data_IF_773737232442
#
_entry.id   IF_773737232442
#
_cell.length_a   1.000
_cell.length_b   1.000
_cell.length_c   1.000
_cell.angle_alpha   90.00
_cell.angle_beta   90.00
_cell.angle_gamma   90.00
#
_symmetry.space_group_name_H-M   'P 1'
#
loop_
_entity.id
_entity.type
_entity.pdbx_description
1 polymer ?
#
# COMPACT_ATOMS: atom_id res chain seq x y z
N UNK A 1 -21.85 -94.70 5.15
CA UNK A 1 -22.37 -93.69 4.91
C UNK A 1 -22.77 -92.52 5.49
N UNK A 2 -23.72 -92.39 6.25
CA UNK A 2 -24.43 -91.37 7.00
C UNK A 2 -23.57 -90.96 8.45
N UNK A 3 -22.35 -91.19 9.21
CA UNK A 3 -21.86 -90.47 10.05
C UNK A 3 -20.40 -89.99 9.48
N UNK A 4 -20.16 -90.15 7.97
CA UNK A 4 -19.31 -89.56 7.51
C UNK A 4 -20.10 -88.13 6.89
N UNK A 5 -21.46 -88.17 7.01
CA UNK A 5 -22.58 -86.66 6.29
C UNK A 5 -22.66 -86.14 7.57
N UNK A 6 -22.80 -86.44 8.13
CA UNK A 6 -22.91 -86.07 10.13
C UNK A 6 -21.61 -85.33 10.47
N UNK A 7 -20.84 -86.00 10.37
CA UNK A 7 -19.60 -84.90 10.66
C UNK A 7 -18.89 -84.07 9.72
N UNK A 8 -19.03 -84.16 8.88
CA UNK A 8 -18.94 -83.18 7.39
C UNK A 8 -20.01 -81.62 7.65
N UNK A 9 -21.52 -82.08 8.21
CA UNK A 9 -22.31 -81.16 8.60
C UNK A 9 -21.96 -80.47 9.74
N UNK A 10 -21.45 -80.91 10.84
CA UNK A 10 -21.04 -80.84 12.11
C UNK A 10 -19.81 -79.76 11.90
N UNK A 11 -19.00 -80.19 11.38
CA UNK A 11 -18.25 -79.21 10.73
C UNK A 11 -18.25 -78.04 10.22
N UNK A 12 -19.13 -78.16 9.18
CA UNK A 12 -19.57 -77.05 8.44
C UNK A 12 -20.44 -76.25 9.61
N UNK A 13 -21.49 -76.63 10.37
CA UNK A 13 -21.93 -75.63 11.08
C UNK A 13 -20.90 -75.27 12.25
N UNK A 14 -20.12 -75.40 13.10
CA UNK A 14 -19.32 -74.98 13.69
C UNK A 14 -18.28 -74.45 13.05
N UNK A 15 -17.76 -74.58 11.54
CA UNK A 15 -16.75 -73.64 10.83
C UNK A 15 -17.49 -72.25 10.88
N UNK A 16 -19.32 -72.20 10.13
CA UNK A 16 -19.59 -71.34 10.00
C UNK A 16 -20.38 -70.01 11.13
N UNK A 17 -20.77 -70.97 12.14
CA UNK A 17 -20.47 -70.23 13.07
C UNK A 17 -19.52 -69.61 13.83
N UNK A 18 -18.26 -70.30 13.74
CA UNK A 18 -16.95 -69.54 14.08
C UNK A 18 -16.64 -68.19 13.12
N UNK A 19 -17.05 -68.27 11.49
CA UNK A 19 -16.52 -67.13 11.13
C UNK A 19 -17.74 -66.29 10.53
N UNK A 20 -19.31 -66.33 11.34
CA UNK A 20 -20.25 -65.49 11.75
C UNK A 20 -19.67 -64.77 12.95
N UNK A 21 -19.06 -65.27 14.23
CA UNK A 21 -18.63 -64.61 15.20
C UNK A 21 -17.50 -63.79 14.81
N UNK A 22 -16.47 -64.10 13.82
CA UNK A 22 -15.13 -63.52 13.88
C UNK A 22 -15.93 -62.24 12.75
N UNK A 23 -16.89 -62.21 12.28
CA UNK A 23 -17.68 -60.93 11.26
C UNK A 23 -17.84 -60.07 12.44
N UNK A 24 -18.84 -60.73 13.49
CA UNK A 24 -19.47 -60.10 14.23
C UNK A 24 -18.59 -58.95 15.36
N UNK A 25 -17.63 -59.32 15.72
CA UNK A 25 -16.26 -58.97 16.47
C UNK A 25 -15.48 -57.78 15.86
N UNK A 26 -15.40 -58.29 14.24
CA UNK A 26 -14.55 -57.38 13.08
C UNK A 26 -15.21 -56.20 13.27
N UNK A 27 -16.92 -56.60 12.88
CA UNK A 27 -17.95 -54.98 12.57
C UNK A 27 -18.08 -54.15 14.03
N UNK A 28 -17.77 -54.82 15.10
CA UNK A 28 -17.86 -53.46 15.78
C UNK A 28 -16.80 -53.31 16.63
N UNK A 29 -15.83 -53.87 16.18
CA UNK A 29 -14.26 -53.11 16.29
C UNK A 29 -14.06 -51.91 15.35
N UNK A 30 -14.80 -52.06 14.10
CA UNK A 30 -14.72 -50.62 13.43
C UNK A 30 -15.80 -50.14 13.46
N UNK A 31 -16.67 -50.33 13.59
CA UNK A 31 -18.13 -49.16 14.10
C UNK A 31 -17.33 -48.37 15.65
N UNK A 32 -16.82 -49.11 16.56
CA UNK A 32 -15.71 -48.04 17.65
C UNK A 32 -14.99 -47.69 17.07
N UNK A 33 -14.54 -47.78 15.70
CA UNK A 33 -12.82 -46.98 15.26
C UNK A 33 -13.88 -45.71 14.35
N UNK A 34 -14.96 -45.97 14.23
CA UNK A 34 -15.67 -44.84 13.16
C UNK A 34 -16.27 -43.91 14.50
N UNK A 35 -16.74 -44.35 15.21
CA UNK A 35 -17.46 -43.51 16.52
C UNK A 35 -16.54 -42.71 17.11
N UNK A 36 -15.12 -42.91 17.60
CA UNK A 36 -14.40 -42.73 18.25
C UNK A 36 -13.38 -41.46 17.12
N UNK A 37 -13.68 -41.40 15.94
CA UNK A 37 -12.97 -40.69 14.94
C UNK A 37 -14.28 -39.26 14.35
N UNK A 38 -15.36 -40.08 14.61
CA UNK A 38 -16.64 -38.53 14.49
C UNK A 38 -16.03 -37.84 15.40
N UNK A 39 -16.46 -38.80 17.21
CA UNK A 39 -16.08 -38.09 18.04
C UNK A 39 -15.24 -36.66 18.10
N UNK A 40 -13.58 -37.07 18.10
CA UNK A 40 -12.54 -36.35 17.85
C UNK A 40 -12.82 -35.54 16.76
N UNK A 41 -13.45 -35.30 15.22
CA UNK A 41 -13.99 -34.81 14.68
C UNK A 41 -14.90 -33.85 14.86
N UNK A 42 -16.05 -34.19 15.83
CA UNK A 42 -17.07 -32.96 16.07
C UNK A 42 -16.55 -32.01 17.09
N UNK A 43 -15.44 -32.86 17.92
CA UNK A 43 -14.90 -31.86 18.77
C UNK A 43 -13.90 -30.54 18.31
N UNK A 44 -13.17 -31.24 17.17
CA UNK A 44 -12.63 -30.50 16.63
C UNK A 44 -13.14 -29.11 16.23
N UNK A 45 -14.21 -29.12 15.28
CA UNK A 45 -15.24 -28.79 14.30
C UNK A 45 -16.05 -27.72 15.63
N UNK A 46 -15.93 -28.37 16.74
CA UNK A 46 -16.98 -27.23 17.72
C UNK A 46 -15.78 -26.33 18.70
N UNK A 47 -14.57 -26.89 18.37
CA UNK A 47 -13.67 -25.82 18.89
C UNK A 47 -13.30 -24.84 18.12
N UNK A 48 -13.03 -25.44 16.97
CA UNK A 48 -12.94 -23.88 15.63
C UNK A 48 -13.88 -23.37 15.01
N UNK A 49 -15.02 -23.84 15.10
CA UNK A 49 -16.50 -22.78 15.42
C UNK A 49 -16.78 -22.12 16.50
N UNK A 50 -16.26 -21.84 18.00
CA UNK A 50 -16.39 -21.12 19.03
C UNK A 50 -15.15 -20.18 18.90
N UNK A 51 -14.32 -20.62 18.63
CA UNK A 51 -12.84 -19.53 18.32
C UNK A 51 -12.87 -18.64 17.40
N UNK A 52 -13.80 -19.00 15.95
CA UNK A 52 -13.76 -18.25 14.99
C UNK A 52 -15.01 -17.05 15.49
N UNK A 53 -15.80 -17.86 15.77
CA UNK A 53 -17.21 -16.58 16.93
C UNK A 53 -16.54 -15.64 17.99
N UNK A 54 -15.27 -16.03 18.44
CA UNK A 54 -14.90 -15.84 19.33
C UNK A 54 -13.94 -14.19 18.74
N UNK A 55 -12.94 -14.69 17.20
CA UNK A 55 -12.49 -13.97 17.15
C UNK A 55 -13.29 -12.71 15.65
N UNK A 56 -14.39 -13.15 15.46
CA UNK A 56 -15.65 -12.32 14.66
C UNK A 56 -16.32 -11.45 15.85
N UNK A 57 -16.14 -11.52 17.18
CA UNK A 57 -16.38 -10.97 18.04
C UNK A 57 -15.28 -9.65 18.39
N UNK A 58 -14.63 -10.19 18.45
CA UNK A 58 -12.69 -9.14 18.31
C UNK A 58 -12.72 -7.90 17.43
N UNK A 59 -12.90 -8.86 16.24
CA UNK A 59 -12.83 -8.23 15.11
C UNK A 59 -14.01 -6.54 15.00
N UNK A 60 -14.86 -7.19 15.36
CA UNK A 60 -16.18 -6.32 15.57
C UNK A 60 -15.75 -5.49 16.45
N UNK A 61 -15.20 -5.42 17.78
CA UNK A 61 -15.47 -4.64 18.44
C UNK A 61 -13.96 -3.76 18.39
N UNK A 62 -13.15 -4.09 17.96
CA UNK A 62 -11.97 -3.84 17.06
C UNK A 62 -12.58 -2.26 15.95
N UNK A 63 -13.31 -3.13 15.30
CA UNK A 63 -13.80 -2.07 14.35
C UNK A 63 -14.46 -0.61 14.39
N UNK A 64 -15.30 -0.99 15.83
CA UNK A 64 -16.15 -0.11 16.50
C UNK A 64 -14.89 0.89 16.95
N UNK A 65 -14.40 0.52 17.79
CA UNK A 65 -13.25 1.08 18.58
C UNK A 65 -12.52 2.13 17.41
N UNK A 66 -12.03 1.53 16.47
CA UNK A 66 -11.45 2.23 15.50
C UNK A 66 -12.53 3.71 14.37
N UNK A 67 -14.00 3.13 14.32
CA UNK A 67 -14.95 3.83 13.87
C UNK A 67 -14.99 5.04 15.08
N UNK A 68 -15.11 4.78 16.27
CA UNK A 68 -15.35 5.89 17.01
C UNK A 68 -13.68 7.02 17.12
N UNK A 69 -12.34 6.08 16.84
CA UNK A 69 -11.77 7.10 17.12
C UNK A 69 -11.63 8.18 15.62
N UNK A 70 -11.96 7.33 14.91
CA UNK A 70 -11.96 8.17 13.52
C UNK A 70 -12.73 9.29 13.78
N UNK A 71 -13.88 9.13 14.28
CA UNK A 71 -15.02 10.42 14.72
C UNK A 71 -14.49 11.64 15.16
N UNK A 72 -14.42 10.92 16.39
CA UNK A 72 -13.75 11.88 17.53
C UNK A 72 -12.45 12.42 16.75
N UNK A 73 -11.97 11.73 15.88
CA UNK A 73 -10.59 13.27 15.56
C UNK A 73 -11.00 14.03 14.32
N UNK A 74 -12.18 13.18 13.02
CA UNK A 74 -12.77 14.59 12.13
C UNK A 74 -13.56 15.25 12.78
N UNK A 75 -14.46 15.08 14.05
CA UNK A 75 -14.69 16.22 15.14
C UNK A 75 -13.82 17.21 15.12
N UNK A 76 -12.48 17.01 15.87
CA UNK A 76 -11.56 17.53 16.21
C UNK A 76 -10.85 18.61 15.03
N UNK A 77 -11.20 17.90 13.76
CA UNK A 77 -10.61 18.89 12.66
C UNK A 77 -11.65 19.59 11.75
N UNK A 78 -12.97 19.56 12.55
CA UNK A 78 -13.95 20.43 12.44
C UNK A 78 -13.73 21.64 12.98
N UNK A 79 -13.04 21.02 14.40
CA UNK A 79 -12.87 22.32 15.40
C UNK A 79 -11.94 23.18 15.17
N UNK A 80 -10.92 22.57 14.40
CA UNK A 80 -9.82 23.17 14.35
C UNK A 80 -9.88 23.84 13.02
N UNK A 81 -10.46 23.59 12.09
CA UNK A 81 -10.79 24.32 10.71
C UNK A 81 -11.63 25.50 11.03
N UNK A 82 -12.58 25.32 11.87
CA UNK A 82 -13.48 26.58 12.07
C UNK A 82 -12.62 27.56 13.36
N UNK A 83 -11.82 26.66 13.94
CA UNK A 83 -11.14 28.30 14.55
C UNK A 83 -9.91 28.95 13.61
N UNK A 84 -9.46 27.88 12.53
CA UNK A 84 -8.71 28.68 11.60
C UNK A 84 -9.23 29.49 10.90
N UNK A 85 -10.35 29.58 10.33
CA UNK A 85 -11.34 30.25 9.74
C UNK A 85 -11.76 32.04 10.82
N UNK A 86 -11.84 31.30 12.00
CA UNK A 86 -12.53 32.43 12.85
C UNK A 86 -10.85 33.68 13.29
N UNK A 87 -9.84 32.85 13.01
CA UNK A 87 -8.57 33.69 13.43
C UNK A 87 -8.24 33.92 12.25
N UNK A 88 -8.58 33.94 10.99
CA UNK A 88 -7.86 34.77 9.88
C UNK A 88 -8.68 35.43 9.57
N UNK A 89 -10.22 35.63 10.08
CA UNK A 89 -10.89 36.63 9.76
C UNK A 89 -10.44 37.91 10.75
N UNK A 90 -10.09 37.69 12.39
CA UNK A 90 -9.87 38.58 12.95
C UNK A 90 -8.73 38.90 12.26
N UNK A 91 -7.27 38.26 12.20
CA UNK A 91 -6.11 39.31 11.49
C UNK A 91 -6.55 40.22 10.66
N UNK A 92 -7.28 39.34 9.61
CA UNK A 92 -7.96 40.22 8.36
C UNK A 92 -8.28 41.96 9.05
N UNK A 93 -9.54 41.44 9.36
CA UNK A 93 -9.87 42.52 10.46
C UNK A 93 -8.83 43.77 11.62
N UNK A 94 -7.76 43.15 11.94
CA UNK A 94 -6.61 43.81 12.33
C UNK A 94 -5.86 44.44 11.58
N UNK A 95 -5.57 43.60 10.57
CA UNK A 95 -4.60 44.05 9.51
C UNK A 95 -5.07 45.68 8.46
N UNK A 96 -6.87 45.54 8.66
CA UNK A 96 -7.49 46.67 8.02
C UNK A 96 -7.44 47.74 9.05
N UNK A 97 -7.72 47.24 10.22
CA UNK A 97 -7.19 48.84 11.27
C UNK A 97 -5.83 49.06 11.36
N UNK A 98 -5.03 48.35 11.39
CA UNK A 98 -3.67 48.77 11.62
C UNK A 98 -3.08 49.71 9.97
N UNK A 99 -3.58 49.21 8.84
CA UNK A 99 -3.67 50.22 7.61
C UNK A 99 -4.02 51.77 7.99
N UNK A 100 -5.64 51.35 8.42
CA UNK A 100 -5.99 52.37 9.05
C UNK A 100 -5.42 53.55 9.91
N UNK A 101 -4.89 53.03 10.70
CA UNK A 101 -4.03 53.84 11.83
C UNK A 101 -2.63 54.23 10.91
N UNK A 102 -1.91 53.57 10.25
CA UNK A 102 -0.93 53.93 9.40
C UNK A 102 -1.08 55.01 8.19
N UNK A 103 -2.27 55.29 7.83
CA UNK A 103 -2.71 55.97 6.86
C UNK A 103 -2.98 57.22 7.96
N UNK A 104 -3.61 57.33 9.08
CA UNK A 104 -4.05 58.38 9.63
C UNK A 104 -2.71 59.10 10.29
N UNK A 105 -1.45 58.24 10.79
CA UNK A 105 -0.05 58.88 11.43
C UNK A 105 0.55 59.67 9.99
N UNK A 106 0.68 59.08 8.77
CA UNK A 106 0.83 59.29 7.57
C UNK A 106 0.52 60.97 7.32
N UNK A 107 -0.67 61.21 7.39
CA UNK A 107 -1.49 62.66 7.09
C UNK A 107 -0.66 63.11 8.53
N UNK A 108 -0.94 63.11 9.81
CA UNK A 108 -0.34 63.71 10.88
C UNK A 108 0.63 64.28 10.66
N UNK A 109 1.74 63.78 9.79
CA UNK A 109 3.02 64.05 10.06
C UNK A 109 3.56 64.98 8.87
N UNK A 110 2.67 65.50 8.11
CA UNK A 110 2.48 66.19 6.50
C UNK A 110 2.69 67.60 7.32
N UNK A 111 1.85 67.78 8.30
CA UNK A 111 1.61 69.36 8.65
C UNK A 111 3.14 69.98 9.45
N UNK A 112 3.83 68.96 9.67
CA UNK A 112 4.80 69.41 11.02
C UNK A 112 6.10 69.92 10.48
N UNK A 113 5.82 70.65 9.77
CA UNK A 113 7.19 71.62 8.59
C UNK A 113 7.40 73.09 9.41
N UNK A 114 8.28 73.14 10.54
CA UNK A 114 8.97 74.46 11.34
C UNK A 114 10.41 74.00 11.30
N UNK A 115 11.34 74.85 10.11
CA UNK A 115 12.65 74.43 9.99
C UNK A 115 12.98 75.16 11.23
N UNK A 116 14.20 74.36 11.58
CA UNK A 116 15.41 75.59 12.38
C UNK A 116 16.90 74.83 12.40
N UNK A 117 17.86 75.14 11.70
CA UNK A 117 19.55 75.19 12.33
C UNK A 117 19.71 73.77 12.61
N UNK A 118 20.61 73.49 11.49
CA UNK A 118 22.13 73.07 11.89
C UNK A 118 22.92 73.66 11.76
N UNK A 119 24.22 73.19 13.57
CA UNK A 119 25.38 73.34 13.41
C UNK A 119 26.02 72.16 14.61
N UNK A 120 27.53 71.62 14.04
CA UNK A 120 27.99 71.42 14.65
C UNK A 120 28.25 70.75 16.02
N UNK A 121 29.34 69.44 15.74
CA UNK A 121 30.20 68.42 15.91
C UNK A 121 31.66 69.65 16.63
N UNK A 122 31.72 69.15 17.73
CA UNK A 122 33.51 68.46 17.94
C UNK A 122 33.84 67.48 19.06
N UNK A 123 34.32 66.79 18.95
CA UNK A 123 35.20 66.28 20.09
C UNK A 123 36.65 67.04 20.69
N UNK A 124 36.93 66.77 21.95
CA UNK A 124 37.73 65.91 22.14
C UNK A 124 38.16 65.55 23.50
N UNK A 125 39.06 64.25 23.91
CA UNK A 125 39.87 63.47 25.04
C UNK A 125 39.76 64.03 26.80
N UNK A 126 39.57 63.23 27.04
CA UNK A 126 40.34 62.31 28.67
C UNK A 126 40.58 63.97 29.40
N UNK A 127 39.90 63.32 30.72
CA UNK A 127 40.65 63.34 31.66
C UNK A 127 41.13 61.93 33.03
N UNK A 128 42.03 61.56 33.05
CA UNK A 128 42.92 60.59 34.02
C UNK A 128 43.54 60.86 35.24
N UNK A 129 42.69 59.90 36.34
CA UNK A 129 43.78 58.94 37.00
C UNK A 129 42.89 58.39 38.75
N UNK A 130 43.01 57.15 38.81
CA UNK A 130 42.76 56.53 40.28
C UNK A 130 41.60 55.85 40.84
N UNK A 131 41.50 55.58 41.90
CA UNK A 131 41.64 53.93 42.42
C UNK A 131 40.84 53.56 43.43
N UNK A 132 40.79 52.82 44.02
CA UNK A 132 41.62 51.12 44.04
C UNK A 132 40.88 49.76 43.47
N UNK A 133 41.31 48.97 43.79
CA UNK A 133 41.21 47.50 43.78
C UNK A 133 40.21 47.22 44.02
N UNK A 134 39.10 46.00 44.23
CA UNK A 134 39.68 44.57 44.45
C UNK A 134 38.75 43.73 43.63
N UNK A 135 39.06 42.21 43.80
CA UNK A 135 39.30 41.15 42.71
C UNK A 135 38.32 40.25 42.70
N UNK A 136 37.99 38.65 41.91
CA UNK A 136 37.49 37.55 42.26
C UNK A 136 36.45 37.29 41.07
N UNK A 137 36.20 36.75 40.23
CA UNK A 137 37.22 35.67 39.81
C UNK A 137 37.39 34.21 40.65
N UNK A 138 36.03 33.40 39.91
CA UNK A 138 36.00 31.98 39.73
C UNK A 138 35.27 31.02 39.42
N UNK A 139 35.59 30.27 38.41
CA UNK A 139 35.15 29.52 37.59
C UNK A 139 34.16 28.72 38.19
N UNK A 140 32.80 28.52 37.00
CA UNK A 140 32.54 27.05 36.17
C UNK A 140 32.65 25.70 36.78
N UNK A 141 32.08 24.81 37.10
CA UNK A 141 32.46 23.32 37.16
C UNK A 141 31.44 22.91 35.57
N UNK A 142 32.24 21.96 34.99
CA UNK A 142 31.05 21.19 34.17
C UNK A 142 30.48 19.50 34.87
N UNK A 143 29.91 19.36 34.28
CA UNK A 143 29.58 17.29 34.63
C UNK A 143 29.04 17.64 32.84
N UNK A 144 29.62 16.17 32.27
CA UNK A 144 29.68 16.15 30.81
C UNK A 144 29.41 14.32 30.46
N UNK A 145 28.77 14.28 29.76
CA UNK A 145 28.31 12.70 29.25
C UNK A 145 27.65 13.07 28.09
N UNK A 146 28.79 13.38 26.77
CA UNK A 146 28.46 12.22 25.92
C UNK A 146 27.75 11.88 25.22
N UNK A 147 26.88 11.88 24.04
CA UNK A 147 27.67 11.58 22.54
C UNK A 147 27.22 9.80 22.24
N UNK A 148 26.75 9.59 21.07
CA UNK A 148 26.53 10.44 19.73
C UNK A 148 24.67 10.90 20.05
N UNK A 149 24.12 12.01 18.90
CA UNK A 149 24.98 12.36 17.55
C UNK A 149 25.39 11.54 16.62
N UNK A 150 24.72 11.94 15.19
CA UNK A 150 24.03 12.78 14.47
C UNK A 150 23.17 12.09 13.11
N UNK A 151 22.43 12.87 12.84
CA UNK A 151 22.09 13.46 10.98
C UNK A 151 21.48 11.95 10.08
N UNK A 152 20.48 12.19 9.19
CA UNK A 152 20.49 13.58 8.44
C UNK A 152 19.08 13.85 8.16
N UNK A 153 18.81 15.29 8.19
CA UNK A 153 16.76 15.16 7.78
C UNK A 153 16.81 15.10 6.52
N UNK A 154 15.05 14.95 6.16
CA UNK A 154 14.49 14.77 5.44
C UNK A 154 12.75 15.14 5.86
N UNK A 155 12.41 16.17 5.10
CA UNK A 155 11.20 17.09 5.58
C UNK A 155 9.53 17.33 5.05
N UNK A 156 9.13 16.18 6.39
CA UNK A 156 7.84 15.53 5.93
C UNK A 156 6.74 16.97 5.64
N UNK A 157 6.59 16.85 4.07
CA UNK A 157 5.56 17.72 3.90
C UNK A 157 4.23 17.28 3.36
N UNK A 158 3.43 17.97 3.91
CA UNK A 158 1.73 16.87 3.98
C UNK A 158 1.19 17.49 2.63
N UNK A 159 0.40 17.19 1.71
CA UNK A 159 -0.33 17.83 0.19
C UNK A 159 -1.57 18.39 1.44
N UNK A 160 -1.79 19.91 1.12
CA UNK A 160 -2.47 20.71 1.60
C UNK A 160 -3.25 21.11 0.44
N UNK A 161 -5.10 20.77 0.28
CA UNK A 161 -6.04 21.25 -0.54
C UNK A 161 -5.42 22.83 -0.76
N UNK A 162 -5.25 23.78 -2.04
CA UNK A 162 -5.48 25.19 -2.35
C UNK A 162 -5.82 25.24 -3.58
N UNK A 163 -6.89 25.64 -4.09
CA UNK A 163 -7.40 26.24 -5.18
C UNK A 163 -6.91 27.80 -5.34
N UNK A 164 -5.95 28.29 -6.32
CA UNK A 164 -6.01 29.97 -6.08
C UNK A 164 -5.56 30.18 -7.91
N UNK A 165 -6.85 30.55 -8.44
CA UNK A 165 -6.74 31.27 -9.76
C UNK A 165 -5.92 32.57 -9.99
N UNK A 166 -6.03 33.55 -11.18
CA UNK A 166 -5.54 34.49 -11.32
C UNK A 166 -3.93 34.74 -11.95
N UNK A 167 -3.85 35.56 -12.67
CA UNK A 167 -3.87 36.00 -14.02
C UNK A 167 -3.26 36.61 -15.09
N UNK A 168 -3.63 36.18 -16.51
CA UNK A 168 -3.35 37.23 -17.38
C UNK A 168 -1.82 38.13 -18.00
N UNK A 169 -1.28 37.14 -18.68
CA UNK A 169 -0.71 38.01 -19.65
C UNK A 169 -0.58 37.98 -20.90
N UNK A 170 -1.37 39.14 -21.71
CA UNK A 170 -1.69 39.34 -23.11
C UNK A 170 -0.85 40.04 -24.06
N UNK A 171 -0.16 39.74 -24.92
CA UNK A 171 0.58 40.03 -26.55
C UNK A 171 -0.06 38.84 -27.35
N UNK A 172 -0.37 38.74 -28.63
CA UNK A 172 -1.03 40.00 -29.24
C UNK A 172 -1.78 39.14 -30.49
N UNK A 173 -3.20 39.62 -30.63
CA UNK A 173 -3.83 38.92 -31.85
C UNK A 173 -3.44 38.59 -33.20
N UNK A 174 -4.28 37.58 -33.66
CA UNK A 174 -4.33 38.04 -35.58
C UNK A 174 -5.15 36.86 -35.79
N UNK A 175 -6.48 37.57 -36.00
CA UNK A 175 -7.56 37.27 -36.28
C UNK A 175 -7.24 36.71 -38.17
N UNK A 176 -8.01 35.56 -38.66
CA UNK A 176 -8.88 35.55 -40.24
C UNK A 176 -9.60 34.54 -40.08
N UNK A 177 -10.84 34.39 -40.63
CA UNK A 177 -12.16 33.96 -41.02
C UNK A 177 -12.15 33.05 -42.34
N UNK A 178 -12.51 31.70 -42.08
CA UNK A 178 -13.64 30.82 -42.70
C UNK A 178 -13.83 29.84 -42.54
N UNK A 179 -15.05 29.20 -42.69
CA UNK A 179 -14.94 27.84 -42.41
C UNK A 179 -15.87 26.92 -43.85
N UNK A 180 -15.87 25.46 -43.23
CA UNK A 180 -17.26 24.53 -43.38
C UNK A 180 -17.55 23.85 -42.55
N UNK A 181 -18.89 22.98 -42.94
CA UNK A 181 -19.76 21.63 -42.48
C UNK A 181 -18.82 20.65 -43.69
N UNK A 182 -18.40 19.61 -42.94
CA UNK A 182 -18.72 18.26 -43.42
C UNK A 182 -18.27 17.36 -42.05
N UNK A 183 -19.31 16.38 -41.82
CA UNK A 183 -19.67 15.62 -41.16
C UNK A 183 -18.52 14.05 -41.24
N UNK A 184 -17.26 13.63 -41.39
CA UNK A 184 -16.79 12.60 -41.26
C UNK A 184 -15.56 12.12 -40.33
N UNK A 185 -15.49 10.71 -40.54
CA UNK A 185 -14.80 10.00 -39.98
C UNK A 185 -13.14 9.90 -39.15
N UNK A 186 -13.03 9.64 -37.90
CA UNK A 186 -11.78 8.91 -37.57
C UNK A 186 -10.18 9.22 -38.04
N UNK A 187 -9.67 9.93 -37.68
CA UNK A 187 -7.82 9.69 -37.33
C UNK A 187 -7.30 8.96 -35.95
N UNK A 188 -7.79 8.16 -35.94
CA UNK A 188 -6.76 7.57 -34.73
C UNK A 188 -5.19 7.67 -35.70
N UNK A 189 -4.50 8.88 -35.51
CA UNK A 189 -2.94 8.84 -35.73
C UNK A 189 -1.98 8.34 -35.14
N UNK A 190 -1.33 7.17 -35.98
CA UNK A 190 -0.44 6.42 -35.39
C UNK A 190 0.73 7.52 -34.59
N UNK A 191 0.93 6.55 -33.19
CA UNK A 191 2.36 6.88 -32.77
C UNK A 191 3.11 5.53 -32.38
N UNK A 192 3.92 5.55 -33.53
CA UNK A 192 4.71 4.48 -33.38
C UNK A 192 6.01 4.51 -32.48
N UNK A 193 5.63 4.48 -31.18
CA UNK A 193 6.85 4.59 -30.52
C UNK A 193 7.09 3.63 -29.83
N UNK A 194 8.36 2.89 -30.15
CA UNK A 194 8.88 1.71 -29.52
C UNK A 194 8.84 2.04 -27.80
N UNK A 195 8.65 1.17 -26.96
CA UNK A 195 8.70 0.85 -25.34
C UNK A 195 8.36 1.73 -24.58
N UNK A 196 7.42 2.21 -24.27
CA UNK A 196 6.87 2.27 -23.20
C UNK A 196 4.75 1.92 -22.95
N UNK A 197 5.00 1.25 -21.73
CA UNK A 197 3.27 1.44 -21.11
C UNK A 197 2.89 2.44 -20.60
N UNK A 198 1.95 2.77 -21.47
CA UNK A 198 1.06 4.35 -20.69
C UNK A 198 0.39 4.01 -19.73
N UNK A 199 0.34 3.27 -18.92
CA UNK A 199 -0.46 2.72 -17.73
C UNK A 199 0.45 2.24 -16.37
N UNK A 200 1.81 2.60 -16.06
CA UNK A 200 2.74 2.73 -14.95
C UNK A 200 2.41 3.79 -13.96
N UNK A 201 2.23 3.45 -13.01
CA UNK A 201 2.33 4.71 -11.92
C UNK A 201 3.58 5.37 -11.68
N UNK A 202 3.58 6.79 -11.36
CA UNK A 202 4.99 7.38 -11.46
C UNK A 202 5.96 6.72 -10.90
N UNK A 203 5.90 6.27 -9.82
CA UNK A 203 6.86 5.55 -9.47
C UNK A 203 8.01 4.39 -9.92
N UNK A 204 7.48 3.66 -11.17
CA UNK A 204 8.01 2.63 -12.41
C UNK A 204 8.85 3.39 -13.39
N UNK A 205 8.14 4.28 -13.23
CA UNK A 205 8.32 5.09 -15.31
C UNK A 205 10.27 5.20 -15.10
N UNK A 206 11.17 4.96 -13.64
CA UNK A 206 12.14 4.80 -14.18
C UNK A 206 12.98 3.90 -15.17
N UNK A 207 12.23 2.56 -15.24
CA UNK A 207 12.46 1.09 -15.39
C UNK A 207 13.07 0.93 -16.96
N UNK A 208 12.13 1.99 -17.40
CA UNK A 208 12.71 1.82 -19.02
C UNK A 208 14.02 2.34 -19.59
N UNK A 209 14.33 3.34 -19.28
CA UNK A 209 14.95 4.47 -19.81
C UNK A 209 16.44 4.03 -19.67
N UNK A 210 16.82 3.40 -18.95
CA UNK A 210 18.39 3.31 -18.19
C UNK A 210 18.90 2.06 -19.47
N UNK A 211 18.99 1.32 -20.64
CA UNK A 211 19.57 1.08 -21.27
C UNK A 211 20.90 1.39 -21.54
N UNK A 212 22.20 1.48 -20.45
CA UNK A 212 23.06 2.43 -20.64
C UNK A 212 24.26 1.34 -20.33
N UNK A 213 24.20 0.26 -20.79
CA UNK A 213 26.06 -0.18 -20.51
C UNK A 213 26.59 -0.25 -18.59
N UNK A 214 26.18 -1.30 -18.42
CA UNK A 214 26.92 -1.72 -17.00
C UNK A 214 26.56 -3.09 -16.24
N UNK A 215 27.32 -3.79 -16.31
CA UNK A 215 27.70 -4.99 -15.36
C UNK A 215 27.70 -4.75 -14.11
N UNK A 216 26.38 -4.93 -13.57
CA UNK A 216 26.40 -5.63 -12.22
C UNK A 216 24.66 -5.71 -11.56
N UNK A 217 24.63 -6.73 -10.51
CA UNK A 217 23.31 -6.80 -10.10
C UNK A 217 22.45 -5.37 -9.43
N UNK A 218 21.89 -4.50 -10.43
CA UNK A 218 21.04 -3.73 -9.12
C UNK A 218 19.88 -4.42 -8.88
N UNK A 219 19.50 -4.96 -8.09
CA UNK A 219 18.27 -5.05 -7.26
C UNK A 219 17.23 -4.14 -7.53
N UNK A 220 16.32 -4.32 -8.05
CA UNK A 220 15.00 -3.19 -8.15
C UNK A 220 14.51 -2.87 -6.70
N UNK A 221 14.93 -1.97 -5.82
CA UNK A 221 13.75 -1.46 -4.89
C UNK A 221 12.68 -1.36 -5.12
N UNK A 222 11.39 -2.68 -4.59
CA UNK A 222 10.54 -2.89 -4.48
C UNK A 222 9.41 -1.43 -4.21
N UNK A 223 8.84 -0.71 -5.44
CA UNK A 223 8.20 0.44 -5.49
C UNK A 223 6.71 0.11 -4.46
N UNK A 224 6.84 0.87 -3.76
CA UNK A 224 5.67 1.45 -2.66
C UNK A 224 4.05 0.53 -3.30
N UNK A 225 3.82 1.02 -4.23
CA UNK A 225 3.03 0.41 -5.41
C UNK A 225 3.17 -1.35 -5.40
N UNK A 226 4.37 -1.81 -5.95
CA UNK A 226 4.47 -3.26 -5.75
C UNK A 226 4.33 -3.65 -4.60
N UNK A 227 5.23 -3.19 -3.78
CA UNK A 227 4.73 -3.93 -1.76
C UNK A 227 3.64 -3.58 -1.36
N UNK A 228 2.51 -2.64 -1.64
CA UNK A 228 1.13 -2.65 -1.63
C UNK A 228 0.77 -3.57 -2.46
N UNK A 229 1.14 -3.59 -3.61
CA UNK A 229 0.35 -5.11 -4.46
C UNK A 229 0.65 -6.56 -3.80
N UNK A 230 1.96 -6.96 -3.27
CA UNK A 230 2.27 -7.67 -3.07
C UNK A 230 1.74 -8.15 -1.41
N UNK A 231 1.39 -6.90 -0.64
CA UNK A 231 0.39 -7.41 0.64
C UNK A 231 -0.96 -7.47 0.41
N UNK A 232 -1.52 -6.75 -0.40
CA UNK A 232 -3.10 -7.12 -0.78
C UNK A 232 -3.23 -8.69 -0.91
N UNK A 233 -2.48 -9.05 -2.20
CA UNK A 233 -2.44 -10.67 -3.13
C UNK A 233 -2.15 -11.80 -2.18
N UNK A 234 -0.78 -11.65 -1.23
CA UNK A 234 -0.02 -12.29 -0.19
C UNK A 234 1.48 -12.76 -1.33
N UNK A 235 1.51 -12.46 -2.47
CA UNK A 235 2.21 -12.61 -3.72
C UNK A 235 3.75 -11.66 -3.49
N UNK A 236 5.08 -12.48 -3.61
CA UNK A 236 5.88 -11.39 -3.81
C UNK A 236 6.10 -11.80 -5.51
N UNK A 237 6.14 -10.61 -6.18
CA UNK A 237 6.27 -9.87 -7.64
C UNK A 237 8.11 -9.68 -7.49
N UNK A 238 8.27 -10.26 -9.36
CA UNK A 238 9.70 -9.60 -9.49
C UNK A 238 9.65 -9.51 -11.11
N UNK A 239 10.11 -8.82 -11.62
CA UNK A 239 10.18 -8.57 -13.43
C UNK A 239 10.94 -9.85 -13.94
N UNK A 240 10.05 -10.42 -15.05
CA UNK A 240 10.95 -11.00 -15.93
C UNK A 240 11.11 -10.41 -17.39
N UNK A 241 12.53 -9.81 -17.98
CA UNK A 241 12.35 -9.82 -19.24
C UNK A 241 12.67 -10.81 -20.00
N UNK A 242 11.65 -11.48 -20.85
CA UNK A 242 12.38 -13.04 -21.95
C UNK A 242 12.24 -12.72 -23.02
N UNK A 243 12.92 -13.39 -24.15
CA UNK A 243 12.68 -12.96 -25.38
C UNK A 243 11.44 -13.19 -25.91
N UNK A 244 10.69 -13.40 -25.30
CA UNK A 244 8.97 -13.86 -25.96
C UNK A 244 8.32 -12.17 -25.37
N UNK A 245 8.59 -11.45 -24.97
CA UNK A 245 8.28 -10.40 -24.43
C UNK A 245 8.59 -10.00 -22.60
N UNK A 246 7.79 -8.62 -21.91
CA UNK A 246 8.01 -8.13 -20.80
C UNK A 246 7.04 -9.18 -19.64
N UNK A 247 7.18 -9.65 -18.59
CA UNK A 247 6.49 -10.68 -17.69
C UNK A 247 6.58 -10.46 -16.54
N UNK A 248 6.19 -10.51 -15.73
CA UNK A 248 6.30 -11.01 -13.86
C UNK A 248 6.38 -12.52 -13.66
N UNK A 249 7.17 -12.68 -12.79
CA UNK A 249 7.16 -13.64 -11.63
C UNK A 249 6.11 -13.33 -10.59
N UNK A 250 5.50 -14.15 -9.90
CA UNK A 250 4.98 -14.13 -8.55
C UNK A 250 5.12 -15.81 -7.99
N UNK A 251 5.37 -15.35 -6.65
CA UNK A 251 5.75 -16.29 -5.66
C UNK A 251 4.91 -16.09 -4.24
N UNK A 252 4.37 -17.14 -3.83
CA UNK A 252 3.65 -17.25 -2.17
C UNK A 252 4.72 -17.92 -1.61
N UNK A 253 5.56 -17.31 -0.54
CA UNK A 253 6.16 -17.65 -0.01
C UNK A 253 6.04 -18.52 1.06
N UNK A 254 4.95 -18.99 1.54
CA UNK A 254 4.69 -20.27 2.22
C UNK A 254 4.12 -21.28 2.09
N UNK A 255 3.74 -21.66 0.45
CA UNK A 255 3.16 -22.64 0.18
C UNK A 255 4.34 -23.53 -1.26
N UNK A 256 5.19 -22.08 -1.75
CA UNK A 256 6.36 -22.17 -2.56
C UNK A 256 5.68 -22.75 -4.13
N UNK A 257 4.62 -22.17 -4.01
CA UNK A 257 3.36 -22.16 -5.30
C UNK A 257 4.17 -20.80 -6.05
N UNK A 258 4.76 -21.22 -7.43
CA UNK A 258 5.29 -19.47 -8.06
C UNK A 258 4.83 -19.84 -10.10
N UNK A 259 4.48 -19.33 -10.23
CA UNK A 259 4.10 -18.88 -11.90
C UNK A 259 4.71 -17.40 -12.35
N UNK A 260 4.62 -17.45 -13.74
CA UNK A 260 4.67 -15.75 -14.46
C UNK A 260 3.63 -15.86 -15.08
N UNK A 261 3.05 -14.26 -15.48
CA UNK A 261 2.61 -13.73 -16.80
C UNK A 261 3.17 -12.69 -17.69
N UNK A 262 3.38 -13.63 -18.85
CA UNK A 262 3.72 -13.03 -19.86
C UNK A 262 2.78 -12.44 -21.03
N UNK A 263 3.11 -11.06 -21.01
CA UNK A 263 2.12 -10.13 -22.18
C UNK A 263 2.55 -10.74 -23.67
N UNK A 264 1.50 -10.96 -24.08
CA UNK A 264 1.77 -11.68 -25.86
C UNK A 264 1.11 -10.43 -26.47
N UNK A 265 2.23 -9.80 -27.34
CA UNK A 265 1.56 -8.72 -28.21
C UNK A 265 1.09 -9.87 -29.29
N UNK A 266 -0.26 -9.46 -29.57
CA UNK A 266 -0.72 -9.59 -30.95
C UNK A 266 -0.76 -9.06 -31.71
N UNK A 267 -1.20 -9.40 -33.46
CA UNK A 267 -1.35 -8.07 -34.66
C UNK A 267 -1.68 -7.09 -34.41
N UNK A 268 -1.45 -6.40 -34.89
CA UNK A 268 -2.37 -4.42 -34.72
C UNK A 268 -3.44 -4.86 -35.61
N UNK A 269 -4.02 -4.75 -34.38
CA UNK A 269 -5.92 -4.54 -34.25
C UNK A 269 -6.34 -5.58 -33.06
N UNK A 270 -5.76 -5.88 -32.10
CA UNK A 270 -6.20 -7.16 -31.36
C UNK A 270 -6.05 -6.42 -29.54
N UNK A 271 -6.48 -6.92 -28.85
CA UNK A 271 -5.99 -6.95 -27.33
C UNK A 271 -5.50 -7.75 -27.08
N UNK A 272 -3.77 -7.11 -26.02
CA UNK A 272 -3.21 -7.83 -25.46
C UNK A 272 -3.69 -8.87 -24.60
N UNK A 273 -3.15 -10.29 -25.09
CA UNK A 273 -3.03 -11.22 -24.17
C UNK A 273 -2.02 -11.37 -22.67
N UNK A 274 -2.40 -12.27 -21.84
CA UNK A 274 -1.96 -12.74 -21.00
C UNK A 274 -1.40 -14.49 -20.82
N UNK A 275 -0.40 -14.57 -21.13
CA UNK A 275 -0.06 -16.00 -20.67
C UNK A 275 0.36 -16.28 -19.44
N UNK A 276 -0.68 -16.95 -19.10
CA UNK A 276 -0.11 -17.95 -17.51
C UNK A 276 0.71 -18.93 -17.54
N UNK A 277 1.74 -19.00 -16.67
CA UNK A 277 2.68 -20.30 -16.96
C UNK A 277 2.84 -20.73 -15.57
N UNK A 278 2.83 -21.95 -14.88
CA UNK A 278 3.15 -22.07 -13.88
C UNK A 278 4.30 -22.35 -13.63
N UNK A 279 4.85 -22.45 -12.61
CA UNK A 279 6.80 -22.82 -12.34
C UNK A 279 7.07 -23.65 -11.33
N UNK A 280 6.21 -23.91 -10.27
CA UNK A 280 6.09 -24.67 -9.30
C UNK A 280 4.35 -24.63 -8.42
N UNK A 281 4.12 -25.72 -8.22
CA UNK A 281 2.55 -26.32 -7.43
C UNK A 281 2.88 -25.74 -6.15
N UNK A 282 4.36 -25.71 -5.98
CA UNK A 282 4.73 -25.96 -4.15
C UNK A 282 3.62 -26.93 -3.35
N UNK A 283 3.25 -26.69 -2.23
CA UNK A 283 2.72 -27.32 -1.79
C UNK A 283 0.75 -27.78 -1.85
N UNK A 284 0.37 -26.79 -2.95
CA UNK A 284 -0.98 -26.93 -3.82
C UNK A 284 -0.77 -28.24 -4.19
N UNK A 285 0.42 -29.14 -4.87
CA UNK A 285 -0.04 -29.84 -5.67
C UNK A 285 -0.92 -30.92 -5.73
N UNK A 286 -1.16 -31.49 -4.47
CA UNK A 286 -2.84 -32.34 -4.30
C UNK A 286 -3.89 -31.77 -4.14
N UNK A 287 -3.97 -30.24 -4.39
CA UNK A 287 -5.09 -29.61 -4.28
C UNK A 287 -4.92 -28.09 -5.32
N UNK A 288 -4.37 -27.79 -5.93
CA UNK A 288 -4.69 -27.09 -7.35
C UNK A 288 -5.69 -27.28 -8.36
N UNK A 289 -6.92 -26.89 -8.81
CA UNK A 289 -7.17 -27.08 -9.98
C UNK A 289 -6.52 -26.97 -11.48
N UNK A 290 -7.24 -27.77 -12.05
CA UNK A 290 -6.42 -28.26 -13.25
C UNK A 290 -5.85 -26.87 -14.40
N UNK A 291 -6.55 -26.08 -14.05
CA UNK A 291 -6.54 -24.77 -14.70
C UNK A 291 -5.17 -24.10 -13.81
N UNK A 292 -4.72 -24.20 -12.94
CA UNK A 292 -3.73 -23.79 -11.79
C UNK A 292 -1.92 -24.46 -12.50
N UNK A 293 -2.51 -25.46 -13.49
CA UNK A 293 -1.40 -26.65 -13.26
C UNK A 293 -1.36 -26.69 -15.25
N UNK A 294 -1.58 -26.00 -16.10
CA UNK A 294 -2.14 -26.05 -17.37
C UNK A 294 -1.57 -24.47 -17.55
N UNK A 295 -1.05 -24.42 -19.04
CA UNK A 295 -0.62 -22.75 -19.75
C UNK A 295 -1.91 -22.17 -19.84
N UNK A 296 -2.26 -20.81 -19.81
CA UNK A 296 -3.80 -20.45 -20.27
C UNK A 296 -3.39 -19.11 -20.58
N UNK A 297 -3.62 -18.35 -21.82
CA UNK A 297 -4.22 -17.83 -22.64
C UNK A 297 -5.54 -16.91 -21.86
N UNK A 298 -5.33 -15.40 -21.96
CA UNK A 298 -6.96 -14.73 -21.22
C UNK A 298 -6.03 -13.58 -21.77
N UNK A 299 -7.33 -12.53 -22.04
CA UNK A 299 -7.31 -10.94 -22.08
C UNK A 299 -6.58 -10.77 -21.00
N UNK A 300 -6.52 -9.27 -21.24
CA UNK A 300 -6.06 -8.47 -19.97
C UNK A 300 -6.96 -8.21 -18.91
N UNK A 301 -8.85 -7.70 -19.54
CA UNK A 301 -9.53 -7.82 -18.91
C UNK A 301 -9.93 -9.00 -17.92
N UNK A 302 -9.55 -9.88 -18.37
CA UNK A 302 -9.76 -11.02 -17.25
C UNK A 302 -8.95 -11.73 -16.30
N UNK A 303 -7.97 -10.74 -16.21
CA UNK A 303 -6.91 -10.52 -14.75
C UNK A 303 -7.68 -10.20 -13.46
N UNK A 304 -8.59 -9.55 -13.58
CA UNK A 304 -8.84 -9.28 -12.19
C UNK A 304 -9.29 -10.41 -11.61
N UNK A 305 -10.39 -11.14 -12.82
CA UNK A 305 -11.32 -12.86 -12.01
C UNK A 305 -10.08 -13.89 -12.14
N UNK A 306 -9.03 -14.32 -13.10
CA UNK A 306 -7.77 -14.59 -12.25
C UNK A 306 -7.19 -14.49 -10.95
N UNK A 307 -6.98 -13.10 -10.62
CA UNK A 307 -6.38 -12.75 -9.50
C UNK A 307 -7.77 -13.16 -8.08
N UNK A 308 -8.68 -12.79 -8.17
CA UNK A 308 -9.68 -13.47 -7.57
C UNK A 308 -9.71 -14.54 -7.42
N UNK A 309 -9.97 -15.53 -8.15
CA UNK A 309 -9.93 -17.21 -8.75
C UNK A 309 -8.32 -17.79 -8.05
N UNK A 310 -7.54 -17.24 -8.21
CA UNK A 310 -6.26 -17.16 -6.97
C UNK A 310 -5.85 -16.89 -6.23
N UNK A 311 -6.78 -16.20 -5.65
CA UNK A 311 -6.77 -15.45 -4.15
C UNK A 311 -7.58 -16.95 -3.31
N UNK A 312 -9.04 -17.33 -4.28
CA UNK A 312 -9.55 -17.97 -3.23
C UNK A 312 -8.38 -19.43 -3.15
N UNK A 313 -8.20 -19.64 -3.85
CA UNK A 313 -7.12 -20.85 -3.82
C UNK A 313 -6.03 -21.38 -2.54
N UNK A 314 -5.33 -19.77 -2.78
CA UNK A 314 -4.48 -19.06 -1.33
C UNK A 314 -4.99 -19.10 -0.54
N UNK A 315 -6.12 -18.58 -0.09
CA UNK A 315 -6.35 -18.23 1.13
C UNK A 315 -7.58 -19.29 1.49
N UNK A 316 -7.50 -20.00 1.25
CA UNK A 316 -7.96 -21.46 1.87
C UNK A 316 -7.31 -22.32 2.84
N UNK A 317 -6.43 -21.63 2.70
CA UNK A 317 -5.21 -22.56 3.99
C UNK A 317 -4.79 -21.61 5.26
N UNK A 318 -5.45 -20.80 5.79
CA UNK A 318 -5.33 -19.96 7.11
C UNK A 318 -6.77 -19.91 7.53
#
# INVERSE_FOLDING_TARGET
MEALYTKLYNNYTKLKKKKWGELDELNRDQELKFLDYMSASEELIHHLKSENERLTAQVNNLRDEMASISSAKDDKCAEFQKLLIEENQKNKVLSEEVERLHKLHQVSSLDGKSANVQLNTPGDALVVSGKVSNSLSTRMTRKRIKQSLTESEAVLIMPGCSLQDDAIARVSAKDLSKGSLSSEAVVYTELVCKGSCTYWPECCKSFVDRSGGGANGMACANCVFQALIEYAIGLKFSTINQTEGIGISALHQSSGFSFCLTWVNKTVGEESELLYRVLSLGTFERVAPEWMREALMFSTSMCPIFFERLSRVIKLRH
#
